data_IF_192254139917
#
_entry.id   IF_192254139917
#
_cell.length_a   1.000
_cell.length_b   1.000
_cell.length_c   1.000
_cell.angle_alpha   90.00
_cell.angle_beta   90.00
_cell.angle_gamma   90.00
#
_symmetry.space_group_name_H-M   'P 1'
#
loop_
_entity.id
_entity.type
_entity.pdbx_description
1 polymer ?
#
# COMPACT_ATOMS: atom_id res chain seq x y z
N UNK A 1 -7.39 20.05 1.23
CA UNK A 1 -7.32 18.69 1.63
C UNK A 1 -7.35 18.19 0.82
N UNK A 2 -6.86 16.52 1.06
CA UNK A 2 -6.69 15.65 -0.15
C UNK A 2 -7.09 15.56 -1.25
N UNK A 3 -8.73 15.39 -1.34
CA UNK A 3 -9.48 15.43 -2.38
C UNK A 3 -9.26 16.66 -3.83
N UNK A 4 -9.16 17.88 -3.04
CA UNK A 4 -8.30 19.12 -3.74
C UNK A 4 -7.48 19.17 -4.12
N UNK A 5 -5.90 18.61 -3.66
CA UNK A 5 -4.64 18.33 -4.00
C UNK A 5 -4.96 16.68 -5.04
N UNK A 6 -5.54 16.05 -5.05
CA UNK A 6 -5.19 14.93 -5.98
C UNK A 6 -6.54 15.09 -7.16
N UNK A 7 -7.86 15.59 -6.60
CA UNK A 7 -8.62 16.51 -8.09
C UNK A 7 -7.58 17.33 -8.74
N UNK A 8 -6.47 17.90 -8.07
CA UNK A 8 -5.78 19.45 -9.16
C UNK A 8 -4.97 18.54 -10.16
N UNK A 9 -4.19 17.52 -9.54
CA UNK A 9 -2.89 17.21 -9.81
C UNK A 9 -2.99 15.19 -10.36
N UNK A 10 -4.46 14.79 -10.13
CA UNK A 10 -4.23 13.55 -10.04
C UNK A 10 -3.31 12.69 -9.74
N UNK A 11 -3.01 12.54 -8.43
CA UNK A 11 -2.43 11.70 -7.74
C UNK A 11 -0.72 13.35 -7.76
N UNK A 12 0.51 12.52 -6.94
CA UNK A 12 1.58 13.07 -6.66
C UNK A 12 2.72 12.94 -5.60
N UNK A 13 3.71 13.51 -5.62
CA UNK A 13 4.44 13.56 -4.51
C UNK A 13 4.22 14.89 -3.75
N UNK A 14 3.94 14.69 -2.59
CA UNK A 14 4.11 15.83 -1.22
C UNK A 14 5.31 16.52 -1.14
N UNK A 15 5.40 17.49 -1.36
CA UNK A 15 6.44 18.97 -1.83
C UNK A 15 6.84 18.92 0.03
N UNK A 16 6.03 18.69 1.09
CA UNK A 16 6.63 18.44 2.67
C UNK A 16 6.02 17.01 3.25
N UNK A 17 6.81 16.78 4.56
CA UNK A 17 6.48 15.78 5.03
C UNK A 17 4.88 15.78 5.43
N UNK A 18 4.23 14.83 4.87
CA UNK A 18 2.62 14.80 5.42
C UNK A 18 2.73 13.32 5.93
N UNK A 19 2.03 13.51 7.18
CA UNK A 19 1.36 12.60 8.24
C UNK A 19 0.07 11.76 8.34
N UNK A 20 -0.07 11.09 9.20
CA UNK A 20 -0.93 10.04 9.38
C UNK A 20 -0.68 9.75 11.27
N UNK A 21 -1.43 10.32 12.19
CA UNK A 21 -1.52 9.89 13.49
C UNK A 21 -2.19 8.59 13.76
N UNK A 22 -2.19 7.12 14.07
CA UNK A 22 -2.53 6.28 14.10
C UNK A 22 -3.58 6.26 15.61
N UNK A 23 -3.01 7.26 16.55
CA UNK A 23 -3.66 7.14 18.01
C UNK A 23 -5.32 8.14 18.10
N UNK A 24 -5.53 8.46 16.67
CA UNK A 24 -6.56 9.22 16.12
C UNK A 24 -7.79 8.21 16.25
N UNK A 25 -7.39 6.95 15.95
CA UNK A 25 -8.71 5.78 15.08
C UNK A 25 -8.18 4.76 15.83
N UNK A 26 -7.28 4.37 16.54
CA UNK A 26 -6.65 3.38 17.24
C UNK A 26 -5.97 3.17 18.73
N UNK A 27 -6.14 2.27 19.28
CA UNK A 27 -5.28 2.29 20.54
C UNK A 27 -3.44 1.99 19.85
N UNK A 28 -2.45 2.78 20.51
CA UNK A 28 -1.17 2.69 19.61
C UNK A 28 -0.28 2.14 21.06
N UNK A 29 0.18 1.37 20.87
CA UNK A 29 1.31 0.98 22.25
C UNK A 29 2.55 1.54 22.15
N UNK A 30 3.04 1.95 23.12
CA UNK A 30 4.42 2.31 23.20
C UNK A 30 5.15 2.00 22.61
N UNK A 31 5.36 0.90 21.90
CA UNK A 31 6.79 0.21 20.76
C UNK A 31 6.06 0.05 19.19
N UNK A 32 4.98 0.81 19.39
CA UNK A 32 4.83 0.92 17.49
C UNK A 32 4.81 2.25 17.59
N UNK A 33 4.66 2.97 15.89
CA UNK A 33 5.12 3.66 15.22
C UNK A 33 3.80 4.55 15.19
N UNK A 34 3.62 5.62 15.87
CA UNK A 34 2.02 6.38 15.80
C UNK A 34 2.12 7.36 14.47
N UNK A 35 3.32 7.66 13.96
CA UNK A 35 3.33 9.00 12.85
C UNK A 35 3.52 8.17 11.67
N UNK A 36 2.74 8.21 10.80
CA UNK A 36 3.02 7.39 9.40
C UNK A 36 3.20 8.63 8.15
N UNK A 37 4.40 8.62 7.90
CA UNK A 37 4.36 9.22 6.51
C UNK A 37 3.80 8.48 5.47
N UNK A 38 3.09 9.53 4.92
CA UNK A 38 2.58 9.77 3.17
C UNK A 38 3.59 10.54 2.20
N UNK A 39 4.69 9.51 1.48
CA UNK A 39 5.37 10.24 0.47
C UNK A 39 4.13 10.78 -0.55
N UNK A 40 3.76 9.95 -1.40
CA UNK A 40 3.13 10.35 -2.19
C UNK A 40 1.63 9.45 -2.39
N UNK A 41 0.95 10.15 -3.73
CA UNK A 41 -0.35 9.57 -4.15
C UNK A 41 -0.46 8.92 -5.38
N UNK A 42 -0.77 7.82 -6.13
CA UNK A 42 -0.22 7.68 -7.49
C UNK A 42 -1.40 7.62 -8.35
N UNK A 43 -1.16 8.08 -9.65
CA UNK A 43 -1.86 8.63 -10.13
C UNK A 43 -2.75 8.13 -11.13
N UNK A 44 -4.06 8.60 -11.83
CA UNK A 44 -4.48 7.24 -12.46
C UNK A 44 -3.98 7.63 -14.09
N UNK A 45 -3.85 7.12 -14.67
CA UNK A 45 -3.02 7.29 -16.27
C UNK A 45 -4.18 7.67 -17.27
N UNK A 46 -4.20 8.89 -17.99
CA UNK A 46 -5.08 9.30 -18.99
C UNK A 46 -5.00 8.64 -20.10
N UNK A 47 -4.02 7.76 -20.41
CA UNK A 47 -3.92 7.22 -21.78
C UNK A 47 -3.64 5.77 -21.29
N UNK A 48 -3.66 4.54 -21.74
CA UNK A 48 -3.14 3.08 -21.41
C UNK A 48 -1.29 3.38 -21.46
N UNK A 49 -0.45 4.82 -22.08
CA UNK A 49 0.51 4.57 -22.01
C UNK A 49 1.09 5.09 -20.63
N UNK A 50 2.30 4.60 -20.29
CA UNK A 50 2.82 4.12 -19.24
C UNK A 50 3.79 5.81 -19.61
N UNK A 51 3.34 6.89 -19.05
CA UNK A 51 4.29 8.15 -18.63
C UNK A 51 5.78 7.92 -17.73
N UNK A 52 6.92 7.55 -18.73
CA UNK A 52 7.75 7.29 -17.58
C UNK A 52 8.25 9.02 -17.27
N UNK A 53 7.93 8.77 -15.63
CA UNK A 53 8.60 9.74 -14.87
C UNK A 53 9.20 9.28 -13.91
N UNK A 54 10.35 9.38 -13.72
CA UNK A 54 11.32 8.92 -12.62
C UNK A 54 10.84 9.15 -11.24
N UNK A 55 9.84 10.27 -11.01
CA UNK A 55 9.29 10.79 -9.90
C UNK A 55 7.90 10.04 -9.15
N UNK A 56 7.29 9.43 -10.45
CA UNK A 56 5.64 9.63 -10.20
C UNK A 56 5.57 8.19 -10.63
N UNK A 57 4.76 7.55 -10.35
CA UNK A 57 4.30 5.80 -10.24
C UNK A 57 2.72 6.33 -10.41
N UNK A 58 2.21 5.77 -11.79
CA UNK A 58 0.81 5.29 -11.97
C UNK A 58 0.49 4.20 -11.43
N UNK A 59 -0.60 4.26 -10.81
CA UNK A 59 -1.75 3.16 -10.02
C UNK A 59 -1.19 1.97 -11.12
N UNK A 60 -1.88 2.16 -12.18
CA UNK A 60 -2.01 1.30 -13.22
C UNK A 60 -0.54 0.09 -13.31
N UNK A 61 0.62 1.24 -13.05
CA UNK A 61 1.57 0.10 -13.15
C UNK A 61 2.18 -0.54 -11.76
N UNK A 62 2.11 0.58 -11.18
CA UNK A 62 2.05 -0.71 -9.45
C UNK A 62 1.41 -1.34 -9.29
N UNK A 63 0.12 -1.65 -9.49
CA UNK A 63 -0.55 -2.64 -9.75
C UNK A 63 -0.12 -3.67 -10.12
N UNK A 64 0.50 -3.39 -11.52
CA UNK A 64 0.71 -4.78 -12.53
C UNK A 64 1.83 -5.49 -11.68
N UNK A 65 3.03 -4.82 -11.16
CA UNK A 65 4.38 -4.76 -10.91
C UNK A 65 3.72 -5.65 -9.61
N UNK A 66 2.82 -5.57 -8.69
CA UNK A 66 2.82 -6.17 -7.41
C UNK A 66 1.85 -7.51 -7.86
N UNK A 67 0.94 -7.52 -8.93
CA UNK A 67 0.52 -9.13 -9.60
C UNK A 67 1.74 -9.64 -10.02
N UNK A 68 2.51 -9.23 -11.23
CA UNK A 68 3.66 -9.72 -11.44
C UNK A 68 4.48 -10.52 -9.96
N UNK A 69 4.87 -9.58 -9.37
CA UNK A 69 5.77 -10.41 -8.21
C UNK A 69 5.14 -11.25 -7.48
N UNK A 70 3.83 -11.30 -7.68
CA UNK A 70 2.98 -12.38 -6.59
C UNK A 70 2.71 -13.04 -7.41
N UNK A 71 3.07 -13.64 -9.06
CA UNK A 71 2.90 -14.47 -9.70
C UNK A 71 4.24 -15.06 -9.78
N UNK A 72 5.69 -14.68 -9.52
CA UNK A 72 6.90 -14.63 -9.83
C UNK A 72 7.02 -15.96 -8.14
N UNK A 73 6.59 -15.09 -7.27
CA UNK A 73 6.52 -15.85 -5.50
C UNK A 73 5.93 -17.40 -5.72
N UNK A 74 4.59 -16.98 -6.61
CA UNK A 74 3.50 -18.47 -6.45
C UNK A 74 4.49 -19.48 -7.55
N UNK A 75 5.16 -19.05 -8.58
CA UNK A 75 5.88 -20.12 -9.19
C UNK A 75 7.20 -20.26 -8.58
N UNK A 76 7.62 -19.76 -7.99
CA UNK A 76 8.75 -20.22 -7.33
C UNK A 76 8.61 -21.13 -6.19
N UNK A 77 7.80 -21.14 -5.16
CA UNK A 77 6.78 -21.84 -4.35
C UNK A 77 6.59 -22.62 -4.88
N UNK A 78 5.93 -23.02 -5.95
CA UNK A 78 5.67 -24.52 -6.49
C UNK A 78 6.29 -24.90 -7.19
N UNK A 79 7.65 -24.87 -7.68
CA UNK A 79 8.73 -25.11 -8.13
C UNK A 79 9.52 -25.61 -7.03
N UNK A 80 9.72 -25.13 -5.90
CA UNK A 80 10.89 -25.40 -5.36
C UNK A 80 10.41 -26.11 -4.09
N UNK A 81 9.42 -26.12 -3.41
CA UNK A 81 8.61 -26.40 -2.51
C UNK A 81 7.15 -27.22 -2.48
N UNK A 82 6.81 -28.02 -3.75
CA UNK A 82 5.89 -28.61 -3.76
C UNK A 82 5.29 -29.10 -2.96
N UNK A 83 5.79 -29.59 -1.91
CA UNK A 83 5.35 -30.58 -0.53
C UNK A 83 5.34 -29.84 1.02
N UNK A 84 5.95 -28.52 0.60
CA UNK A 84 5.65 -27.71 2.11
C UNK A 84 4.37 -26.80 2.31
N UNK A 85 3.10 -28.18 2.52
CA UNK A 85 1.99 -27.87 2.45
C UNK A 85 1.32 -26.44 3.19
N UNK A 86 2.23 -25.97 4.41
CA UNK A 86 1.51 -25.19 5.64
C UNK A 86 2.56 -23.99 5.59
N UNK A 87 4.22 -23.73 5.40
CA UNK A 87 4.56 -22.39 5.24
C UNK A 87 4.72 -21.70 3.86
N UNK A 88 4.79 -22.50 3.07
CA UNK A 88 4.38 -21.43 1.63
C UNK A 88 3.20 -20.87 1.69
N UNK A 89 2.37 -20.95 2.09
CA UNK A 89 0.64 -21.12 2.22
C UNK A 89 0.63 -19.58 2.70
N UNK A 90 0.95 -19.42 4.16
CA UNK A 90 0.91 -18.37 4.48
C UNK A 90 1.70 -16.92 3.78
N UNK A 91 2.88 -16.84 3.29
CA UNK A 91 3.44 -15.83 2.34
C UNK A 91 2.20 -15.80 1.16
N UNK A 92 2.22 -16.96 0.76
CA UNK A 92 1.16 -17.39 -0.87
C UNK A 92 0.00 -16.78 -0.61
N UNK A 93 -0.67 -16.72 0.20
CA UNK A 93 -1.97 -16.60 0.69
C UNK A 93 -2.11 -14.86 0.80
N UNK A 94 -1.60 -14.74 1.84
CA UNK A 94 -1.56 -13.38 1.88
C UNK A 94 -1.28 -12.41 0.47
N UNK A 95 -0.24 -12.47 -0.26
CA UNK A 95 0.10 -11.25 -1.10
C UNK A 95 -0.66 -12.02 -2.26
N UNK A 96 -1.81 -12.96 -2.60
CA UNK A 96 -2.56 -12.96 -3.24
C UNK A 96 -3.68 -12.63 -3.29
N UNK A 97 -4.19 -12.74 -2.08
CA UNK A 97 -5.57 -12.11 -1.29
C UNK A 97 -5.25 -10.44 -1.26
N UNK A 98 -3.97 -9.82 -1.09
CA UNK A 98 -3.91 -8.56 -1.36
C UNK A 98 -4.23 -8.18 -2.74
N UNK A 99 -3.69 -8.64 -3.95
CA UNK A 99 -3.62 -8.27 -4.71
C UNK A 99 -5.29 -8.63 -5.62
N UNK A 100 -6.25 -9.19 -4.62
CA UNK A 100 -7.82 -10.03 -5.21
C UNK A 100 -8.36 -8.59 -4.52
N UNK A 101 -8.28 -8.38 -3.30
CA UNK A 101 -8.97 -7.24 -2.13
C UNK A 101 -8.64 -6.00 -1.80
N UNK A 102 -7.60 -5.74 -2.77
CA UNK A 102 -6.92 -4.83 -2.28
C UNK A 102 -6.32 -4.02 -3.48
N UNK A 103 -6.42 -2.63 -3.78
CA UNK A 103 -6.04 -1.61 -4.46
C UNK A 103 -4.71 -0.69 -3.58
N UNK A 104 -3.63 -0.28 -4.32
CA UNK A 104 -2.40 0.52 -3.99
C UNK A 104 -2.81 2.19 -4.41
N UNK A 105 -2.85 2.85 -3.46
CA UNK A 105 -3.43 4.01 -4.25
C UNK A 105 -2.12 5.00 -3.38
N UNK A 106 -1.01 5.13 -2.46
CA UNK A 106 0.01 5.87 -1.62
C UNK A 106 1.25 5.09 -1.88
N UNK A 107 1.87 5.64 -1.44
CA UNK A 107 3.51 5.50 -0.91
C UNK A 107 3.79 6.21 0.06
N UNK A 108 4.35 5.61 1.16
CA UNK A 108 5.54 5.93 2.08
C UNK A 108 7.05 6.53 1.37
N UNK A 109 7.44 7.76 2.35
CA UNK A 109 8.80 7.66 1.97
C UNK A 109 9.92 6.50 2.47
N UNK A 110 9.49 5.35 3.18
CA UNK A 110 10.09 4.15 3.09
C UNK A 110 10.02 3.24 2.46
N UNK A 111 9.42 3.49 1.27
CA UNK A 111 8.57 2.49 0.10
C UNK A 111 7.75 1.48 0.20
N UNK A 112 6.92 1.60 1.39
CA UNK A 112 5.83 0.86 1.66
C UNK A 112 4.83 1.33 0.93
N UNK A 113 3.87 0.57 -0.12
CA UNK A 113 2.60 1.00 -0.50
C UNK A 113 1.81 0.84 0.46
N UNK A 114 0.75 1.84 0.41
CA UNK A 114 -0.80 1.95 1.13
C UNK A 114 -1.68 1.58 0.41
N UNK A 115 -2.64 0.16 0.56
CA UNK A 115 -3.64 -0.09 0.25
C UNK A 115 -5.08 -0.20 0.66
N UNK A 116 -5.65 0.12 0.05
CA UNK A 116 -7.31 0.01 0.40
C UNK A 116 -8.15 -1.61 0.16
N UNK A 117 -8.11 -1.72 1.50
CA UNK A 117 -9.45 -2.88 1.37
C UNK A 117 -10.75 -2.58 0.54
N UNK A 118 -10.92 -3.26 -0.27
CA UNK A 118 -12.13 -2.82 -1.49
C UNK A 118 -13.57 -3.30 -0.82
N UNK A 119 -13.40 -3.64 -0.01
CA UNK A 119 -14.71 -4.62 1.04
C UNK A 119 -14.84 -3.61 2.01
N UNK A 120 -13.59 -3.28 3.06
CA UNK A 120 -14.11 -2.42 4.15
C UNK A 120 -13.69 -1.04 3.77
N UNK A 121 -13.00 -0.89 2.86
CA UNK A 121 -12.14 0.75 2.77
C UNK A 121 -11.20 0.55 3.78
N UNK A 122 -10.73 -0.03 4.46
CA UNK A 122 -9.38 0.06 5.73
C UNK A 122 -8.37 0.26 4.57
N UNK A 123 -7.50 1.30 5.62
CA UNK A 123 -6.25 1.31 5.01
C UNK A 123 -4.98 0.67 5.83
N UNK A 124 -4.05 -0.22 4.73
CA UNK A 124 -3.22 -0.61 5.37
C UNK A 124 -2.00 -1.00 4.77
N UNK A 125 -0.84 -1.21 5.18
CA UNK A 125 0.26 -1.38 4.41
C UNK A 125 0.94 -3.02 4.88
N UNK A 126 2.04 -3.84 3.77
CA UNK A 126 2.23 -5.03 4.17
C UNK A 126 3.88 -4.48 4.18
N UNK A 127 4.47 -5.38 5.80
CA UNK A 127 5.66 -5.66 5.67
C UNK A 127 6.48 -6.92 5.73
N UNK A 128 7.23 -7.42 4.85
CA UNK A 128 8.23 -8.49 5.17
C UNK A 128 8.67 -8.43 6.81
N UNK A 129 8.69 -9.21 7.58
CA UNK A 129 9.34 -9.61 8.95
C UNK A 129 9.64 -11.03 8.85
N UNK A 130 10.44 -11.39 8.98
CA UNK A 130 10.95 -12.78 9.10
C UNK A 130 10.33 -13.75 8.28
N UNK A 131 9.99 -13.56 7.31
CA UNK A 131 9.56 -14.26 5.85
C UNK A 131 7.83 -14.62 6.36
N UNK A 132 7.26 -13.61 7.41
CA UNK A 132 5.55 -13.62 7.25
C UNK A 132 5.31 -12.01 6.57
N UNK A 133 4.46 -11.91 6.16
CA UNK A 133 3.91 -10.70 6.05
C UNK A 133 3.10 -9.95 6.96
N UNK A 134 3.51 -8.77 7.83
CA UNK A 134 2.83 -8.46 8.87
C UNK A 134 2.02 -7.36 8.20
N UNK A 135 0.68 -6.98 8.29
CA UNK A 135 0.04 -6.33 8.11
C UNK A 135 0.26 -5.39 9.32
N UNK A 136 0.19 -3.59 8.71
CA UNK A 136 0.05 -2.95 9.66
C UNK A 136 -1.11 -1.94 9.21
N UNK A 137 -2.30 -2.07 10.52
CA UNK A 137 -3.29 -0.92 10.05
C UNK A 137 -2.99 0.67 10.35
N UNK A 138 -3.61 1.36 9.42
CA UNK A 138 -3.11 2.65 9.15
C UNK A 138 -4.36 3.66 9.44
N UNK A 139 -5.67 3.74 8.76
CA UNK A 139 -6.66 4.14 9.07
C UNK A 139 -7.88 2.86 8.56
N UNK A 140 -8.90 3.41 9.38
CA UNK A 140 -9.88 2.57 9.55
C UNK A 140 -10.88 2.23 8.26
N UNK A 141 -11.03 3.48 7.38
CA UNK A 141 -11.69 4.05 6.19
C UNK A 141 -10.55 4.72 5.80
N UNK A 142 -10.87 4.59 4.10
CA UNK A 142 -10.19 5.69 3.18
C UNK A 142 -10.80 7.18 3.89
N UNK A 143 -11.59 7.09 3.98
CA UNK A 143 -12.07 8.85 4.32
C UNK A 143 -11.04 8.79 5.80
N UNK A 144 -11.06 8.39 6.70
CA UNK A 144 -10.36 8.70 7.90
C UNK A 144 -8.85 9.16 7.61
N UNK A 145 -8.59 8.19 6.34
CA UNK A 145 -7.08 8.09 5.72
C UNK A 145 -6.96 9.72 5.31
N UNK A 146 -7.39 10.01 4.61
CA UNK A 146 -7.55 11.66 3.91
C UNK A 146 -7.81 12.61 4.68
N UNK A 147 -8.53 12.51 5.10
CA UNK A 147 -9.17 13.73 6.51
C UNK A 147 -8.07 13.82 7.88
N UNK A 148 -7.50 12.79 8.06
CA UNK A 148 -6.56 12.51 9.06
C UNK A 148 -4.87 13.03 8.70
N UNK A 149 -4.69 13.14 7.39
CA UNK A 149 -3.82 13.68 6.80
C UNK A 149 -3.06 15.42 7.31
N UNK A 150 -1.55 15.21 7.98
CA UNK A 150 -1.32 16.25 8.01
C UNK A 150 0.05 16.99 7.29
N UNK A 151 0.03 18.07 6.84
CA UNK A 151 1.21 18.74 6.65
C UNK A 151 2.07 19.18 7.76
N UNK A 152 3.53 18.92 7.38
CA UNK A 152 4.29 19.96 8.24
C UNK A 152 4.92 21.36 7.91
#
# INVERSE_FOLDING_TARGET
>A
MFKESYCQNNGGIFEKHTFICRDKFYEVHSNEYNLMDVDSFYYIPVTDEQDENEYLSSLIKKWNEKRKTIDKIRNYFQTNFPDTWEAGKSYRNVLSIYAETHFPFASSAAGHDYWVDMDTGKIEYIEPINFLMHKVNVAPSFYEFCTGLQCS
#
